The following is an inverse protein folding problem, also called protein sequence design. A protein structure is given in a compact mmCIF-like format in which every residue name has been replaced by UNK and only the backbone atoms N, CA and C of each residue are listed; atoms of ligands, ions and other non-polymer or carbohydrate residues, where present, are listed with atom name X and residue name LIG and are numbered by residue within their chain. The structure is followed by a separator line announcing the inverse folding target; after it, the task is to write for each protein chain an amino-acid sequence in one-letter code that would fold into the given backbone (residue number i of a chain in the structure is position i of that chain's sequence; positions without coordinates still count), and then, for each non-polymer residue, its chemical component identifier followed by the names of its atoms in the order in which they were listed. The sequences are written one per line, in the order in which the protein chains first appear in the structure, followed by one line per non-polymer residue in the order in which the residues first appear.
data_IF_047185563771
#
_entry.id   IF_047185563771
#
_cell.length_a   1.000
_cell.length_b   1.000
_cell.length_c   1.000
_cell.angle_alpha   90.00
_cell.angle_beta   90.00
_cell.angle_gamma   90.00
#
_symmetry.space_group_name_H-M   'P 1'
#
loop_
_entity.id
_entity.type
_entity.pdbx_description
1 polymer ?
#
# COMPACT_ATOMS: atom_id res chain seq x y z
N UNK A 1 32.60 -3.03 -6.04
CA UNK A 1 31.78 -2.95 -6.96
C UNK A 1 32.24 -1.88 -7.45
N UNK A 2 32.43 -1.47 -9.11
CA UNK A 2 32.28 0.14 -9.95
C UNK A 2 30.63 0.67 -9.59
N UNK A 3 31.03 1.77 -8.99
CA UNK A 3 29.65 2.15 -8.53
C UNK A 3 28.61 2.27 -9.61
N UNK A 4 28.85 2.57 -10.92
CA UNK A 4 27.84 2.39 -12.07
C UNK A 4 27.53 0.79 -12.36
N UNK A 5 28.40 -0.25 -11.62
CA UNK A 5 27.97 -1.52 -11.91
C UNK A 5 26.88 -1.49 -10.75
N UNK A 6 26.96 -0.78 -9.54
CA UNK A 6 25.79 -0.90 -8.63
C UNK A 6 24.79 -0.10 -8.99
N UNK A 7 25.00 0.66 -9.19
CA UNK A 7 23.46 1.69 -9.70
C UNK A 7 22.84 0.30 -10.91
N UNK A 8 23.29 0.42 -11.73
CA UNK A 8 22.36 -0.44 -12.74
C UNK A 8 21.60 -1.93 -11.77
N UNK A 9 22.55 -2.55 -11.07
CA UNK A 9 22.52 -3.76 -10.79
C UNK A 9 21.25 -3.17 -9.76
N UNK A 10 21.01 -2.61 -9.10
CA UNK A 10 19.97 -2.07 -8.16
C UNK A 10 18.94 -1.46 -9.12
N UNK A 11 18.90 -0.64 -9.81
CA UNK A 11 17.98 -0.43 -10.88
C UNK A 11 17.32 -1.84 -11.69
N UNK A 12 17.80 -2.98 -12.13
CA UNK A 12 17.89 -3.71 -12.57
C UNK A 12 16.77 -4.31 -11.77
N UNK A 13 17.25 -5.07 -10.60
CA UNK A 13 16.64 -5.23 -9.30
C UNK A 13 15.22 -4.72 -8.85
N UNK A 14 15.21 -3.62 -8.75
CA UNK A 14 13.72 -2.89 -8.31
C UNK A 14 12.66 -2.51 -9.60
N UNK A 15 13.62 -2.87 -10.85
CA UNK A 15 12.47 -2.88 -11.86
C UNK A 15 11.63 -3.94 -12.26
N UNK A 16 12.33 -4.90 -11.97
CA UNK A 16 11.97 -6.63 -12.37
C UNK A 16 11.11 -6.43 -10.61
N UNK A 17 11.16 -6.39 -9.62
CA UNK A 17 10.59 -6.29 -8.47
C UNK A 17 9.57 -5.68 -8.29
N UNK A 18 9.13 -4.20 -9.09
CA UNK A 18 7.89 -3.50 -9.42
C UNK A 18 7.26 -4.09 -10.02
N UNK A 19 7.85 -4.58 -11.29
CA UNK A 19 7.06 -5.34 -12.36
C UNK A 19 6.69 -6.72 -11.73
N UNK A 20 7.19 -7.35 -10.87
CA UNK A 20 6.54 -8.20 -10.37
C UNK A 20 5.47 -8.05 -9.56
N UNK A 21 5.65 -7.24 -8.59
CA UNK A 21 4.67 -6.71 -7.62
C UNK A 21 3.20 -6.35 -8.32
N UNK A 22 3.37 -6.05 -9.59
CA UNK A 22 2.30 -5.46 -10.52
C UNK A 22 1.33 -6.76 -10.97
N UNK A 23 1.94 -7.89 -10.78
CA UNK A 23 1.24 -9.08 -10.69
C UNK A 23 0.62 -9.80 -9.54
N UNK A 24 1.71 -10.29 -8.88
CA UNK A 24 1.25 -10.75 -8.06
C UNK A 24 1.34 -10.11 -6.45
N UNK A 25 0.23 -10.63 -5.90
CA UNK A 25 0.13 -10.08 -4.34
C UNK A 25 0.98 -10.89 -3.33
N UNK A 26 0.75 -10.03 -2.28
CA UNK A 26 1.81 -10.28 -1.57
C UNK A 26 1.10 -11.23 -0.33
N UNK A 27 2.14 -12.30 0.56
CA UNK A 27 1.74 -13.85 0.63
C UNK A 27 0.83 -13.34 2.22
N UNK A 28 0.77 -12.31 2.92
CA UNK A 28 -0.21 -11.93 3.69
C UNK A 28 -1.27 -11.52 2.88
N UNK A 29 -1.87 -10.83 1.86
CA UNK A 29 -3.12 -10.43 1.19
C UNK A 29 -3.70 -11.50 0.67
N UNK A 30 -2.82 -12.71 0.32
CA UNK A 30 -3.30 -13.64 -0.84
C UNK A 30 -3.90 -14.96 0.32
N UNK A 31 -3.03 -15.01 1.59
CA UNK A 31 -3.77 -15.87 2.63
C UNK A 31 -4.62 -15.61 3.23
N UNK A 32 -4.90 -13.82 3.07
CA UNK A 32 -6.73 -12.94 3.52
C UNK A 32 -7.45 -13.69 2.44
N UNK A 33 -7.40 -13.31 1.69
CA UNK A 33 -8.13 -13.39 0.75
C UNK A 33 -8.70 -14.63 0.24
N UNK A 34 -7.90 -15.68 0.62
CA UNK A 34 -8.23 -17.04 0.70
C UNK A 34 -9.33 -17.16 2.21
N UNK A 35 -8.63 -16.80 3.62
CA UNK A 35 -9.65 -16.80 4.32
C UNK A 35 -11.04 -16.31 4.20
N UNK A 36 -11.04 -15.00 3.89
CA UNK A 36 -12.03 -14.05 3.61
C UNK A 36 -13.35 -14.74 2.99
N UNK A 37 -12.59 -15.70 1.61
CA UNK A 37 -13.92 -16.65 1.06
C UNK A 37 -14.14 -17.56 1.21
N UNK A 38 -13.51 -18.37 2.06
CA UNK A 38 -13.62 -19.56 3.00
C UNK A 38 -14.80 -19.41 3.79
N UNK A 39 -14.82 -17.72 4.71
CA UNK A 39 -15.92 -17.63 5.86
C UNK A 39 -17.26 -16.85 4.73
N UNK A 40 -17.19 -16.74 3.51
CA UNK A 40 -18.24 -16.22 2.93
C UNK A 40 -19.31 -17.24 2.70
N UNK A 41 -20.64 -16.76 3.18
CA UNK A 41 -21.89 -17.32 3.04
C UNK A 41 -22.24 -16.95 1.96
N UNK A 42 -22.60 -16.31 2.11
CA UNK A 42 -23.26 -15.07 0.62
C UNK A 42 -23.05 -15.67 -0.71
N UNK A 43 -23.79 -16.57 -1.51
CA UNK A 43 -23.04 -17.01 -2.79
C UNK A 43 -22.52 -15.84 -3.74
N UNK A 44 -23.41 -14.67 -4.07
CA UNK A 44 -23.10 -13.66 -5.04
C UNK A 44 -21.91 -13.09 -4.17
N UNK A 45 -21.39 -12.74 -3.11
CA UNK A 45 -20.26 -12.05 -2.16
C UNK A 45 -19.02 -13.30 -2.65
N UNK A 46 -19.37 -14.94 -2.32
CA UNK A 46 -18.58 -15.77 -2.34
C UNK A 46 -18.08 -16.13 -4.29
N UNK A 47 -18.41 -15.59 -5.23
CA UNK A 47 -18.29 -15.38 -6.50
C UNK A 47 -17.62 -14.69 -7.23
N UNK A 48 -17.47 -13.19 -6.50
CA UNK A 48 -16.56 -12.70 -6.29
C UNK A 48 -15.35 -12.78 -5.80
N UNK A 49 -15.09 -13.38 -4.98
CA UNK A 49 -14.05 -14.11 -4.18
C UNK A 49 -13.41 -15.33 -5.54
N UNK A 50 -14.36 -15.68 -5.97
CA UNK A 50 -13.73 -16.79 -7.02
C UNK A 50 -13.18 -16.52 -8.17
N UNK A 51 -13.31 -15.23 -8.51
CA UNK A 51 -13.37 -14.33 -9.74
C UNK A 51 -11.76 -13.42 -9.16
N UNK A 52 -11.94 -13.09 -8.23
CA UNK A 52 -10.43 -12.54 -7.13
C UNK A 52 -9.51 -13.45 -7.74
N UNK A 53 -9.56 -15.04 -7.23
CA UNK A 53 -8.79 -16.07 -7.40
C UNK A 53 -8.46 -15.99 -8.78
N UNK A 54 -9.50 -16.53 -9.48
CA UNK A 54 -9.24 -16.85 -10.93
C UNK A 54 -8.31 -15.68 -11.68
N UNK A 55 -8.58 -14.03 -11.21
CA UNK A 55 -7.83 -13.26 -12.08
C UNK A 55 -6.41 -13.69 -11.10
N UNK A 56 -5.84 -13.97 -10.29
CA UNK A 56 -4.56 -14.06 -9.85
C UNK A 56 -4.03 -14.98 -10.40
N UNK A 57 -4.63 -16.45 -10.45
CA UNK A 57 -4.12 -17.31 -11.60
C UNK A 57 -3.46 -17.07 -12.92
N UNK A 58 -4.77 -16.12 -13.27
CA UNK A 58 -5.04 -15.41 -15.02
C UNK A 58 -3.48 -14.44 -15.00
N UNK A 59 -3.47 -13.66 -14.38
CA UNK A 59 -2.21 -12.69 -14.22
C UNK A 59 -1.01 -13.69 -13.79
N UNK A 60 -0.76 -14.74 -13.64
CA UNK A 60 0.30 -15.69 -13.35
C UNK A 60 0.53 -16.25 -14.73
N UNK A 61 -0.29 -16.62 -15.40
CA UNK A 61 -0.86 -17.40 -16.58
C UNK A 61 -0.07 -16.89 -17.72
N UNK A 62 -0.76 -15.78 -17.79
CA UNK A 62 -0.55 -14.63 -19.09
C UNK A 62 0.70 -14.20 -18.83
N UNK A 63 1.03 -13.64 -17.56
CA UNK A 63 2.17 -12.97 -17.43
C UNK A 63 2.53 -11.73 -17.50
N UNK A 64 0.95 -11.27 -16.74
CA UNK A 64 0.39 -9.24 -17.39
C UNK A 64 -0.25 -9.15 -16.00
N UNK A 65 -0.35 -7.70 -15.55
CA UNK A 65 -0.78 -7.08 -14.17
C UNK A 65 -2.03 -7.38 -14.25
N UNK A 66 -2.16 -8.10 -12.36
CA UNK A 66 -3.81 -8.58 -12.48
C UNK A 66 -4.87 -7.49 -12.11
N UNK A 67 -4.42 -5.87 -12.16
CA UNK A 67 -5.27 -5.00 -12.56
C UNK A 67 -4.88 -4.25 -13.60
N UNK A 68 -6.23 -3.98 -14.61
CA UNK A 68 -5.53 -2.75 -15.63
C UNK A 68 -5.55 -1.01 -15.10
N UNK A 69 -5.67 -0.64 -13.81
CA UNK A 69 -4.84 -0.17 -13.28
C UNK A 69 -3.59 -0.43 -12.23
N UNK A 70 -2.64 -0.14 -12.78
CA UNK A 70 -0.70 -0.41 -12.65
C UNK A 70 -1.31 0.80 -11.42
N UNK A 71 -1.31 1.58 -11.07
CA UNK A 71 -1.44 2.61 -10.38
C UNK A 71 -0.23 3.72 -10.22
N UNK A 72 -0.14 4.37 -9.70
CA UNK A 72 1.10 5.27 -9.69
C UNK A 72 2.12 4.74 -8.83
N UNK A 73 3.29 4.62 -8.93
CA UNK A 73 3.99 4.09 -8.37
C UNK A 73 4.92 4.72 -7.07
N UNK A 74 4.96 4.23 -5.83
CA UNK A 74 5.63 5.15 -4.51
C UNK A 74 6.23 4.39 -3.66
N UNK A 75 7.54 4.56 -3.46
CA UNK A 75 8.27 4.19 -2.76
C UNK A 75 8.68 4.29 -0.95
N UNK A 76 8.28 3.91 0.06
CA UNK A 76 8.76 4.06 1.05
C UNK A 76 10.59 3.47 1.74
N UNK A 77 11.06 4.43 1.42
CA UNK A 77 12.16 4.19 1.69
C UNK A 77 12.61 4.37 3.25
N UNK A 78 13.57 2.79 3.89
CA UNK A 78 14.02 3.38 4.97
C UNK A 78 15.97 3.18 4.62
N UNK A 79 16.01 4.02 4.54
CA UNK A 79 17.52 4.07 3.85
C UNK A 79 18.66 4.75 5.41
N UNK A 80 19.33 3.18 5.66
CA UNK A 80 20.98 3.53 6.78
C UNK A 80 21.42 4.95 5.70
N UNK A 81 21.61 5.58 7.12
CA UNK A 81 22.99 7.20 6.76
C UNK A 81 24.14 6.27 5.76
N UNK A 82 24.73 5.05 6.14
CA UNK A 82 25.81 5.08 5.26
C UNK A 82 25.53 3.97 4.28
N UNK A 83 24.56 4.06 3.83
CA UNK A 83 24.20 2.99 2.81
C UNK A 83 24.64 3.50 1.21
N UNK A 84 25.62 2.79 0.53
CA UNK A 84 26.63 3.25 -0.37
C UNK A 84 26.00 4.08 -1.44
N UNK A 85 24.68 3.87 -1.69
CA UNK A 85 24.17 4.55 -3.07
C UNK A 85 22.77 5.69 -2.76
N UNK A 86 22.90 6.00 -1.48
CA UNK A 86 21.86 6.66 -0.61
C UNK A 86 21.93 8.09 -1.53
N UNK A 87 23.00 8.78 -1.92
CA UNK A 87 22.56 9.71 -3.08
C UNK A 87 22.07 9.67 -4.62
N UNK A 88 22.04 8.07 -4.84
CA UNK A 88 21.81 7.68 -6.19
C UNK A 88 20.48 7.28 -6.37
N UNK A 89 20.02 6.79 -5.43
CA UNK A 89 18.60 5.98 -5.14
C UNK A 89 17.37 6.65 -5.60
N UNK A 90 16.82 7.97 -5.03
CA UNK A 90 16.14 8.65 -6.42
C UNK A 90 15.80 8.70 -7.93
N UNK A 91 17.09 8.54 -8.54
CA UNK A 91 17.59 8.00 -9.90
C UNK A 91 17.28 6.86 -10.03
N UNK A 92 17.94 5.85 -9.69
CA UNK A 92 17.49 4.95 -9.41
C UNK A 92 16.06 4.13 -9.37
N UNK A 93 15.31 4.61 -8.43
CA UNK A 93 14.02 4.11 -8.36
C UNK A 93 13.05 4.51 -9.70
N UNK A 94 13.82 5.76 -9.88
CA UNK A 94 12.61 6.85 -10.85
C UNK A 94 13.07 6.00 -12.36
N UNK A 95 14.03 5.14 -12.89
CA UNK A 95 14.48 4.59 -14.06
C UNK A 95 13.92 3.12 -13.61
N UNK A 96 13.83 2.31 -12.31
CA UNK A 96 13.32 1.75 -12.64
C UNK A 96 12.23 1.14 -12.60
N UNK A 97 11.37 2.37 -12.28
CA UNK A 97 9.86 2.68 -12.70
C UNK A 97 9.23 2.71 -14.23
N UNK A 98 10.36 3.22 -14.85
CA UNK A 98 10.24 3.86 -16.21
C UNK A 98 10.56 2.49 -16.97
N UNK A 99 11.46 1.26 -16.05
CA UNK A 99 11.91 0.12 -16.89
C UNK A 99 10.77 -1.10 -16.38
N UNK A 100 10.42 -0.80 -15.25
CA UNK A 100 9.10 -1.82 -14.75
C UNK A 100 7.77 -1.58 -15.41
N UNK A 101 7.92 -0.58 -15.99
CA UNK A 101 6.56 0.15 -17.21
C UNK A 101 6.42 -0.47 -18.24
N UNK A 102 8.13 -0.88 -18.77
CA UNK A 102 8.14 -1.36 -20.24
C UNK A 102 7.97 -2.58 -19.90
N UNK A 103 8.61 -3.56 -18.88
CA UNK A 103 8.73 -4.85 -18.63
C UNK A 103 7.37 -5.50 -18.16
N UNK A 104 7.06 -4.86 -17.38
CA UNK A 104 5.66 -5.45 -16.70
C UNK A 104 4.14 -5.21 -17.52
N UNK A 105 4.82 -4.38 -18.86
CA UNK A 105 3.55 -4.23 -19.65
C UNK A 105 2.76 -2.96 -18.17
N UNK A 106 2.98 -2.26 -17.83
CA UNK A 106 2.00 -1.47 -16.89
C UNK A 106 1.60 -0.31 -17.31
N UNK A 107 0.29 0.00 -17.30
CA UNK A 107 -0.50 1.37 -17.31
C UNK A 107 0.28 2.55 -17.10
N UNK A 108 0.21 3.43 -18.01
CA UNK A 108 1.08 4.50 -17.87
C UNK A 108 0.18 5.71 -17.20
N UNK A 109 0.16 5.59 -15.68
CA UNK A 109 -0.28 6.29 -14.61
C UNK A 109 -0.49 7.80 -14.81
N UNK A 110 0.92 7.67 -14.85
CA UNK A 110 1.34 9.42 -14.78
C UNK A 110 0.92 10.15 -15.59
N UNK A 111 0.34 11.52 -15.21
CA UNK A 111 0.12 12.82 -15.79
C UNK A 111 0.96 14.03 -15.08
N UNK A 112 0.80 14.79 -16.06
CA UNK A 112 1.38 15.89 -15.77
C UNK A 112 0.36 17.05 -15.45
N UNK A 113 0.08 17.61 -14.43
CA UNK A 113 -1.19 18.09 -13.95
C UNK A 113 -2.30 19.35 -14.30
N UNK A 114 -0.96 20.00 -14.84
CA UNK A 114 -1.56 21.45 -15.23
C UNK A 114 -0.89 21.35 -16.98
N UNK A 115 -0.34 20.22 -17.50
CA UNK A 115 -0.09 19.89 -19.14
C UNK A 115 -1.55 19.40 -19.53
N UNK A 116 -2.20 18.45 -18.62
CA UNK A 116 -3.44 17.16 -19.03
C UNK A 116 -2.35 16.22 -19.92
N UNK A 117 -1.05 16.38 -20.17
CA UNK A 117 -0.41 15.03 -20.83
C UNK A 117 0.31 13.83 -20.04
N UNK A 118 -0.11 12.91 -20.77
CA UNK A 118 0.17 11.34 -19.78
C UNK A 118 1.98 11.43 -20.79
N UNK A 119 2.82 10.70 -19.33
CA UNK A 119 4.54 10.60 -19.78
C UNK A 119 4.33 9.78 -20.11
N UNK A 120 4.10 8.67 -20.27
CA UNK A 120 4.03 7.48 -21.38
C UNK A 120 5.23 6.59 -20.42
N UNK A 121 5.34 6.27 -19.58
CA UNK A 121 6.62 5.83 -18.79
C UNK A 121 6.30 5.69 -17.62
N UNK A 122 5.03 6.26 -16.65
CA UNK A 122 4.52 6.56 -15.54
C UNK A 122 5.12 7.00 -14.60
N UNK A 123 6.76 7.80 -14.51
CA UNK A 123 6.92 8.42 -14.11
C UNK A 123 6.88 10.18 -14.86
N UNK A 124 7.33 10.63 -13.76
CA UNK A 124 6.51 12.44 -14.24
C UNK A 124 7.25 13.25 -12.97
N UNK A 125 6.81 14.96 -12.88
CA UNK A 125 7.18 15.14 -11.98
C UNK A 125 7.03 14.62 -10.79
N UNK A 126 8.14 14.88 -9.44
CA UNK A 126 7.71 14.37 -8.42
C UNK A 126 7.03 12.80 -8.44
N UNK A 127 7.18 11.84 -9.69
CA UNK A 127 6.71 11.06 -9.67
C UNK A 127 7.73 9.47 -10.19
N UNK A 128 8.16 8.59 -9.85
CA UNK A 128 7.47 7.82 -8.02
C UNK A 128 7.52 8.81 -7.21
N UNK A 129 6.94 9.02 -6.71
CA UNK A 129 6.91 9.43 -5.19
C UNK A 129 7.54 9.01 -4.11
N UNK A 130 8.50 9.18 -3.59
CA UNK A 130 9.56 8.89 -2.90
C UNK A 130 9.11 9.25 -1.21
N UNK A 131 8.89 8.29 -0.04
CA UNK A 131 8.88 8.83 1.26
C UNK A 131 10.04 8.73 2.16
N UNK A 132 10.74 9.53 2.70
CA UNK A 132 12.00 8.81 3.56
C UNK A 132 11.71 8.77 4.65
N UNK A 133 12.96 7.73 5.27
CA UNK A 133 13.28 7.26 6.75
C UNK A 133 14.38 7.10 6.80
N UNK A 134 15.55 7.89 7.40
CA UNK A 134 17.02 7.68 6.96
C UNK A 134 17.08 7.29 9.47
N UNK A 135 17.96 6.06 8.92
CA UNK A 135 18.47 5.27 9.47
C UNK A 135 19.82 5.40 10.15
N UNK A 136 20.05 5.78 11.53
CA UNK A 136 21.58 6.10 11.57
C UNK A 136 22.33 5.27 12.05
N UNK A 137 23.91 5.17 11.55
CA UNK A 137 24.73 4.02 11.73
C UNK A 137 24.85 2.41 10.40
N UNK A 138 23.18 2.96 10.35
CA UNK A 138 22.42 1.68 9.33
C UNK A 138 23.73 1.86 8.08
N UNK A 139 23.98 0.85 6.90
CA UNK A 139 24.41 0.65 5.13
C UNK A 139 23.64 -0.07 4.56
N UNK A 140 22.23 -0.83 4.91
CA UNK A 140 21.09 -1.41 4.60
C UNK A 140 20.72 -0.47 4.08
N UNK A 141 19.13 -0.83 3.06
CA UNK A 141 17.96 -0.12 2.42
C UNK A 141 16.89 -0.89 2.54
N UNK A 142 15.84 -0.44 3.65
CA UNK A 142 14.55 -1.57 3.28
C UNK A 142 13.64 -0.57 2.39
N UNK A 143 13.14 -1.36 1.30
CA UNK A 143 12.06 -0.44 0.63
C UNK A 143 10.81 -1.48 0.52
N UNK A 144 9.65 -0.49 0.67
CA UNK A 144 8.46 -0.63 0.37
C UNK A 144 8.00 -0.27 -0.94
N UNK A 145 7.71 -0.94 -1.55
CA UNK A 145 7.03 -0.62 -3.01
C UNK A 145 5.35 -0.51 -3.13
N UNK A 146 4.46 0.42 -3.35
CA UNK A 146 3.79 0.47 -3.64
C UNK A 146 2.56 1.13 -4.60
N UNK A 147 1.74 -0.10 -5.19
CA UNK A 147 1.73 0.58 -6.57
C UNK A 147 0.23 1.28 -6.15
N UNK A 148 -0.10 2.88 -6.48
CA UNK A 148 -1.39 3.29 -5.79
C UNK A 148 -2.15 3.53 -6.74
N UNK A 149 -3.31 2.14 -6.83
CA UNK A 149 -4.32 2.50 -7.60
C UNK A 149 -5.08 3.79 -7.32
N UNK A 150 -6.20 4.81 -8.77
CA UNK A 150 -6.80 5.58 -8.69
C UNK A 150 -7.97 5.20 -7.55
N UNK A 151 -8.46 3.82 -7.80
CA UNK A 151 -10.29 3.73 -7.21
C UNK A 151 -9.98 3.52 -5.81
N UNK A 152 -8.56 2.94 -5.01
CA UNK A 152 -8.06 2.82 -3.56
C UNK A 152 -7.46 4.09 -3.17
N UNK A 153 -7.28 5.26 -3.65
CA UNK A 153 -6.44 6.77 -3.59
C UNK A 153 -8.02 7.63 -3.43
N UNK A 154 -9.31 7.19 -4.14
CA UNK A 154 -10.52 8.19 -3.40
C UNK A 154 -11.02 7.94 -2.53
N UNK A 155 -10.48 7.20 -1.04
CA UNK A 155 -11.34 7.19 0.14
C UNK A 155 -10.57 8.22 1.02
N UNK A 156 -9.17 8.20 0.28
CA UNK A 156 -8.26 9.15 1.09
C UNK A 156 -8.86 9.97 1.62
N UNK A 157 -8.64 10.75 2.93
CA UNK A 157 -9.46 11.53 3.71
C UNK A 157 -8.31 12.32 5.15
N UNK A 158 -8.12 13.15 5.39
CA UNK A 158 -7.82 13.65 6.22
C UNK A 158 -8.29 15.05 7.03
N UNK A 159 -8.51 15.15 8.57
CA UNK A 159 -9.22 16.21 9.20
C UNK A 159 -7.94 16.43 10.40
N UNK A 160 -8.56 17.36 10.95
CA UNK A 160 -8.38 17.46 12.47
C UNK A 160 -9.50 17.79 12.83
N UNK A 161 -9.53 16.92 14.38
CA UNK A 161 -10.35 17.31 15.31
C UNK A 161 -9.95 18.04 16.52
N UNK A 162 -10.96 18.59 17.31
CA UNK A 162 -11.06 18.91 18.64
C UNK A 162 -11.25 17.97 19.58
N UNK A 163 -10.20 18.32 20.94
CA UNK A 163 -9.55 17.29 21.51
C UNK A 163 -10.75 16.45 22.27
N UNK A 164 -11.68 17.08 22.51
CA UNK A 164 -12.95 16.15 23.22
C UNK A 164 -13.82 15.63 21.98
N UNK A 165 -13.37 15.35 21.00
CA UNK A 165 -14.22 14.44 20.29
C UNK A 165 -12.99 13.10 20.73
N UNK A 166 -11.80 13.23 21.26
CA UNK A 166 -11.31 11.71 21.33
C UNK A 166 -11.63 10.48 20.43
N UNK A 167 -11.07 9.48 21.31
CA UNK A 167 -11.15 8.42 20.32
C UNK A 167 -12.58 7.90 19.08
N UNK A 168 -13.32 8.07 20.05
CA UNK A 168 -14.96 8.41 19.45
C UNK A 168 -15.08 9.24 17.80
N UNK A 169 -14.44 10.15 18.02
CA UNK A 169 -14.39 11.26 16.90
C UNK A 169 -13.49 10.74 16.13
N UNK A 170 -12.60 9.93 15.85
CA UNK A 170 -11.41 8.97 15.07
C UNK A 170 -12.28 8.02 14.66
N UNK A 171 -12.83 7.13 15.23
CA UNK A 171 -13.78 6.25 15.03
C UNK A 171 -15.21 6.31 14.19
N UNK A 172 -15.14 7.42 14.36
CA UNK A 172 -16.72 8.38 13.62
C UNK A 172 -16.03 8.48 12.82
N UNK A 173 -14.77 9.48 12.24
CA UNK A 173 -14.34 9.87 11.27
C UNK A 173 -13.80 8.31 10.29
N UNK A 174 -13.31 7.17 10.89
CA UNK A 174 -13.36 6.50 9.88
C UNK A 174 -14.33 5.19 9.12
N UNK A 175 -15.54 5.52 9.98
CA UNK A 175 -17.02 4.97 9.19
C UNK A 175 -17.67 5.49 8.43
N UNK A 176 -17.24 7.15 8.74
CA UNK A 176 -17.78 8.13 7.78
C UNK A 176 -17.30 7.94 6.20
N UNK A 177 -15.94 7.96 6.51
CA UNK A 177 -15.12 8.25 4.66
C UNK A 177 -15.35 6.54 4.50
N UNK A 178 -15.37 5.68 5.10
CA UNK A 178 -15.33 4.15 4.45
C UNK A 178 -16.88 4.16 4.49
N UNK A 179 -17.84 4.48 4.50
CA UNK A 179 -19.63 4.36 4.36
C UNK A 179 -19.26 5.28 3.08
N UNK A 180 -18.79 6.78 3.05
CA UNK A 180 -19.11 7.25 2.05
C UNK A 180 -18.41 6.84 0.39
N UNK A 181 -16.80 6.26 0.88
CA UNK A 181 -15.64 5.92 -0.39
C UNK A 181 -15.89 4.56 -0.59
N UNK A 182 -15.85 3.75 0.48
CA UNK A 182 -15.20 2.89 0.49
C UNK A 182 -15.91 1.70 -0.89
N UNK A 183 -16.85 1.64 -1.10
CA UNK A 183 -17.28 1.32 -2.17
C UNK A 183 -16.30 1.23 -3.69
N UNK A 184 -16.06 2.53 -3.81
CA UNK A 184 -15.18 3.15 -4.89
C UNK A 184 -13.65 2.61 -5.05
N UNK A 185 -13.28 1.55 -3.85
CA UNK A 185 -11.63 1.26 -3.63
C UNK A 185 -11.93 -0.30 -4.02
N UNK A 186 -13.09 -0.62 -4.79
CA UNK A 186 -12.91 -2.69 -4.93
C UNK A 186 -12.92 -3.34 -3.61
N UNK A 187 -13.35 -3.06 -2.46
CA UNK A 187 -13.47 -4.08 -1.22
C UNK A 187 -13.18 -5.87 -1.65
N UNK A 188 -12.88 -6.03 -0.43
CA UNK A 188 -12.79 -5.88 0.78
C UNK A 188 -11.50 -4.78 0.81
N UNK A 189 -11.48 -4.04 1.80
CA UNK A 189 -10.36 -3.27 2.23
C UNK A 189 -9.43 -3.46 3.09
N UNK A 190 -7.81 -2.86 3.10
CA UNK A 190 -7.26 -2.60 3.91
C UNK A 190 -6.97 -1.41 4.51
N UNK A 191 -7.53 -1.07 5.29
CA UNK A 191 -8.20 0.21 6.29
C UNK A 191 -6.95 0.58 6.89
N UNK A 192 -6.13 1.78 6.50
CA UNK A 192 -4.92 2.25 6.85
C UNK A 192 -5.39 3.47 7.52
N UNK A 193 -5.02 3.49 9.17
CA UNK A 193 -5.63 4.87 9.71
C UNK A 193 -4.20 5.70 10.37
N UNK A 194 -4.08 6.55 10.17
CA UNK A 194 -3.39 7.57 11.14
C UNK A 194 -3.69 8.59 11.76
N UNK A 195 -2.91 8.95 13.07
CA UNK A 195 -3.21 9.41 13.90
C UNK A 195 -2.22 10.31 14.28
N UNK A 196 -2.34 11.46 15.01
CA UNK A 196 -1.05 12.11 14.85
C UNK A 196 -2.02 13.99 15.36
N UNK A 197 -0.39 15.06 15.32
CA UNK A 197 -0.99 16.27 15.80
C UNK A 197 -1.48 16.93 14.88
N UNK A 198 -0.64 16.65 12.91
CA UNK A 198 -1.94 17.51 11.77
C UNK A 198 -2.12 16.22 11.19
N UNK A 199 -2.93 17.03 9.81
CA UNK A 199 -3.35 16.14 8.80
C UNK A 199 -2.31 15.64 8.09
N UNK A 200 -0.99 16.24 7.54
CA UNK A 200 -0.28 15.44 6.79
C UNK A 200 0.69 14.89 7.98
N UNK A 201 1.17 14.84 8.91
CA UNK A 201 1.43 13.39 9.48
C UNK A 201 0.64 12.87 9.74
N UNK A 202 -0.46 12.59 9.81
CA UNK A 202 -1.82 11.34 10.06
C UNK A 202 -1.28 11.10 8.62
N UNK A 203 -2.17 11.62 7.75
CA UNK A 203 -2.17 11.41 6.01
C UNK A 203 -0.78 10.15 5.59
N UNK A 204 0.69 10.40 6.30
CA UNK A 204 1.59 9.85 6.20
C UNK A 204 1.70 8.57 6.81
N UNK A 205 1.46 8.60 7.96
CA UNK A 205 0.50 7.33 8.68
C UNK A 205 -0.38 6.19 8.87
N UNK A 206 -1.48 6.82 8.12
CA UNK A 206 -2.73 6.11 7.89
C UNK A 206 -1.83 5.24 6.31
N UNK A 207 -1.06 5.99 5.35
CA UNK A 207 0.13 5.20 4.84
C UNK A 207 0.35 4.06 4.85
N UNK A 208 1.20 4.66 5.93
CA UNK A 208 2.43 3.18 6.33
C UNK A 208 1.34 2.47 7.10
N UNK A 209 0.59 3.01 7.80
CA UNK A 209 -0.34 1.18 8.34
C UNK A 209 -1.03 0.51 7.29
N UNK A 210 -1.17 0.89 6.46
CA UNK A 210 -1.19 -0.09 4.74
C UNK A 210 -0.15 -0.83 4.08
N UNK A 211 0.87 -0.47 4.61
CA UNK A 211 2.37 -1.14 4.36
C UNK A 211 2.33 -2.21 5.02
N UNK A 212 2.01 -2.22 6.68
CA UNK A 212 1.91 -3.59 7.21
C UNK A 212 1.44 -4.79 6.81
N UNK A 213 1.44 -6.19 7.27
CA UNK A 213 0.70 -6.86 6.99
C UNK A 213 -0.57 -7.49 7.46
N UNK A 214 -1.68 -7.59 6.69
CA UNK A 214 -2.89 -7.58 7.23
C UNK A 214 -3.55 -8.10 8.21
N UNK A 215 -2.47 -9.30 8.47
CA UNK A 215 -2.81 -9.86 9.93
C UNK A 215 -1.64 -9.34 11.21
N UNK A 216 -1.09 -8.19 11.07
CA UNK A 216 -1.08 -7.44 11.50
C UNK A 216 -1.71 -6.80 12.88
N UNK A 217 -1.26 -7.02 14.12
CA UNK A 217 -1.75 -5.83 15.20
C UNK A 217 -1.01 -5.13 16.21
N UNK A 218 -1.50 -3.68 16.17
CA UNK A 218 -1.09 -3.14 17.04
C UNK A 218 -0.09 -3.07 18.26
N UNK A 219 1.29 -3.37 18.47
CA UNK A 219 2.33 -3.31 19.86
C UNK A 219 1.45 -2.63 20.93
N UNK A 220 0.67 -1.47 20.94
CA UNK A 220 -0.39 -0.69 21.81
C UNK A 220 -1.12 -1.67 21.94
N UNK A 221 -1.63 -2.00 23.44
CA UNK A 221 -2.71 -2.56 23.24
C UNK A 221 -4.27 -1.97 23.09
N UNK A 222 -4.64 -0.74 23.37
CA UNK A 222 -5.71 0.35 23.23
C UNK A 222 -5.53 0.57 21.61
N UNK A 223 -4.51 0.83 20.91
CA UNK A 223 -5.09 0.54 19.19
C UNK A 223 -5.17 -0.65 18.64
N UNK A 224 -4.16 -1.90 19.28
CA UNK A 224 -5.44 -3.20 18.61
C UNK A 224 -6.54 -2.98 19.17
N UNK A 225 -7.40 -2.65 20.22
CA UNK A 225 -8.12 -2.95 20.42
C UNK A 225 -9.31 -2.06 19.81
N UNK A 226 -8.65 -1.03 18.99
CA UNK A 226 -9.77 -0.26 18.22
C UNK A 226 -9.74 -0.24 16.73
N UNK A 227 -8.49 -1.59 15.94
CA UNK A 227 -7.91 -2.04 15.21
C UNK A 227 -9.30 -3.00 14.66
N UNK A 228 -9.77 -3.91 16.17
CA UNK A 228 -10.12 -5.22 15.88
C UNK A 228 -11.97 -4.51 16.32
N UNK A 229 -11.68 -3.08 17.25
CA UNK A 229 -13.48 -2.83 17.21
C UNK A 229 -14.19 -2.08 15.44
N UNK A 230 -13.02 -1.02 14.82
CA UNK A 230 -13.14 -0.75 13.51
C UNK A 230 -13.42 -2.17 12.57
N UNK A 231 -12.57 -2.69 12.58
CA UNK A 231 -13.24 -3.98 11.97
C UNK A 231 -14.02 -4.48 11.87
N UNK A 232 -14.54 -5.06 13.22
CA UNK A 232 -15.98 -5.72 13.19
C UNK A 232 -16.95 -4.77 13.07
N UNK A 233 -17.05 -3.31 12.95
CA UNK A 233 -18.29 -2.21 12.94
C UNK A 233 -18.08 -2.26 11.24
N UNK A 234 -17.21 -2.17 10.53
CA UNK A 234 -16.96 -2.24 9.11
C UNK A 234 -17.69 -3.25 8.47
N UNK A 235 -17.37 -4.74 8.86
CA UNK A 235 -18.14 -5.64 8.26
C UNK A 235 -19.39 -5.72 8.48
N UNK A 236 -19.89 -5.32 9.95
CA UNK A 236 -21.57 -5.12 10.15
C UNK A 236 -22.09 -4.61 9.06
N UNK A 237 -21.88 -3.05 8.59
CA UNK A 237 -21.91 -2.40 7.83
C UNK A 237 -22.49 -3.02 6.23
N UNK A 238 -21.70 -4.20 6.15
CA UNK A 238 -22.40 -5.19 5.20
C UNK A 238 -22.12 -4.57 3.65
N UNK A 239 -20.72 -3.55 3.46
CA UNK A 239 -20.38 -3.37 2.14
C UNK A 239 -20.02 -5.03 1.32
N UNK A 240 -19.47 -5.66 1.85
CA UNK A 240 -19.06 -6.43 1.12
C UNK A 240 -18.17 -6.66 -0.02
N UNK A 241 -17.88 -7.74 -0.45
CA UNK A 241 -16.90 -7.85 -1.74
C UNK A 241 -17.46 -6.57 -3.13
N UNK A 242 -16.43 -6.18 -3.50
CA UNK A 242 -17.00 -5.21 -4.65
C UNK A 242 -17.90 -4.28 -4.18
N UNK A 243 -18.88 -3.94 -2.85
CA UNK A 243 -20.18 -3.61 -2.87
C UNK A 243 -21.31 -4.25 -2.83
N UNK A 244 -21.22 -5.87 -2.99
CA UNK A 244 -22.67 -6.12 -3.60
C UNK A 244 -22.65 -7.29 -2.32
N UNK A 245 -22.66 -6.70 -1.05
CA UNK A 245 -22.71 -6.97 -0.11
C UNK A 245 -22.11 -8.22 0.64
N UNK A 246 -22.16 -8.67 1.90
CA UNK A 246 -21.08 -10.23 2.41
C UNK A 246 -20.86 -10.03 3.66
N UNK A 247 -20.08 -11.02 4.20
CA UNK A 247 -20.02 -11.14 5.67
C UNK A 247 -18.88 -10.03 5.61
N UNK A 248 -17.94 -9.55 4.96
CA UNK A 248 -16.59 -8.97 4.75
C UNK A 248 -16.58 -8.11 3.95
N UNK A 249 -16.35 -6.53 4.35
CA UNK A 249 -16.17 -5.62 3.97
C UNK A 249 -14.89 -5.00 3.74
N UNK A 250 -14.09 -5.32 5.11
CA UNK A 250 -12.39 -5.30 5.17
C UNK A 250 -11.69 -6.22 5.19
N UNK A 251 -10.12 -6.16 4.54
CA UNK A 251 -9.15 -7.32 4.82
C UNK A 251 -8.77 -7.48 6.35
N UNK A 252 -8.71 -5.91 7.27
CA UNK A 252 -8.78 -5.62 8.41
C UNK A 252 -8.70 -3.86 8.48
N UNK A 253 -8.16 -3.91 9.82
CA UNK A 253 -7.40 -2.00 9.62
C UNK A 253 -6.56 -1.98 10.76
N UNK A 254 -5.96 -1.47 10.24
CA UNK A 254 -4.55 -1.06 10.79
C UNK A 254 -4.16 0.82 11.36
N UNK A 255 -3.62 0.33 12.38
CA UNK A 255 -3.92 2.20 13.18
C UNK A 255 -2.34 2.20 13.25
N UNK A 256 -1.56 3.07 12.35
CA UNK A 256 -0.36 4.00 13.14
C UNK A 256 -0.60 5.62 13.68
N UNK A 257 0.25 5.35 14.63
CA UNK A 257 -0.18 6.49 15.56
C UNK A 257 1.44 7.50 15.83
N UNK A 258 1.39 8.84 16.18
CA UNK A 258 2.48 9.35 16.93
C UNK A 258 1.64 10.29 18.19
N UNK A 259 2.66 10.83 19.15
CA UNK A 259 2.45 11.86 20.11
C UNK A 259 1.60 13.29 19.21
N UNK A 260 0.41 13.62 19.76
CA UNK A 260 -0.13 14.63 19.49
C UNK A 260 0.01 15.99 20.33
N UNK A 261 -0.15 17.39 19.72
CA UNK A 261 -0.69 18.30 20.61
C UNK A 261 -1.80 18.08 21.02
N UNK A 262 -1.96 18.55 22.72
CA UNK A 262 -2.97 18.17 23.74
C UNK A 262 -4.38 18.59 22.95
N UNK A 263 -4.02 19.99 22.23
CA UNK A 263 -5.59 20.62 22.10
C UNK A 263 -5.78 20.42 20.14
N UNK A 264 -5.38 19.17 19.93
CA UNK A 264 -5.79 18.62 18.45
C UNK A 264 -5.89 17.57 18.64
N UNK A 265 -6.51 16.51 17.55
CA UNK A 265 -5.76 15.36 16.95
C UNK A 265 -6.52 15.54 15.63
N UNK A 266 -5.03 15.10 14.76
CA UNK A 266 -4.74 14.94 13.69
C UNK A 266 -5.25 13.47 12.94
N UNK A 267 -6.24 13.10 12.09
CA UNK A 267 -6.67 12.00 12.13
C UNK A 267 -6.88 11.77 10.13
N UNK A 268 -6.16 10.44 9.49
CA UNK A 268 -6.78 10.35 8.61
C UNK A 268 -7.06 8.85 7.72
N UNK A 269 -7.48 8.71 6.72
CA UNK A 269 -7.81 7.23 6.27
C UNK A 269 -7.17 7.24 4.91
N UNK A 270 -6.33 5.72 4.54
CA UNK A 270 -6.11 5.59 3.18
C UNK A 270 -6.43 3.95 3.24
N UNK A 271 -7.19 3.38 2.43
CA UNK A 271 -7.09 2.23 1.96
C UNK A 271 -6.41 1.04 0.69
N UNK A 272 -6.12 0.28 1.24
CA UNK A 272 -5.61 -0.94 -0.29
C UNK A 272 -6.67 -1.29 -0.40
N UNK A 273 -6.90 -1.60 -1.48
CA UNK A 273 -8.02 -2.37 -2.31
C UNK A 273 -7.68 -3.78 -2.05
N UNK A 274 -8.75 -4.67 -2.90
CA UNK A 274 -8.24 -6.31 -2.77
C UNK A 274 -7.18 -6.92 -3.32
N UNK A 275 -6.38 -5.73 -4.38
CA UNK A 275 -5.61 -6.13 -5.50
C UNK A 275 -4.61 -5.13 -4.38
N UNK A 276 -4.55 -5.40 -3.40
CA UNK A 276 -3.41 -4.35 -2.65
C UNK A 276 -1.99 -5.11 -2.91
N UNK A 277 -1.10 -4.19 -3.83
CA UNK A 277 0.15 -4.26 -4.33
C UNK A 277 0.95 -3.87 -3.94
N UNK A 278 1.43 -3.93 -2.51
CA UNK A 278 2.75 -4.19 -2.21
C UNK A 278 4.05 -4.77 -1.75
N UNK A 279 5.18 -4.63 -1.94
CA UNK A 279 6.52 -5.16 -2.08
C UNK A 279 7.19 -4.56 -0.58
N UNK A 280 7.96 -5.57 -0.14
CA UNK A 280 8.97 -5.41 0.90
C UNK A 280 10.03 -6.10 0.64
N UNK A 281 11.08 -5.09 0.27
CA UNK A 281 12.45 -6.03 -0.22
C UNK A 281 13.73 -5.16 0.92
N UNK A 282 14.40 -5.60 1.40
CA UNK A 282 15.65 -5.06 1.82
C UNK A 282 17.14 -5.31 0.72
N UNK A 283 18.11 -4.03 0.91
CA UNK A 283 19.15 -3.80 -0.13
C UNK A 283 20.31 -4.14 1.00
N UNK A 284 21.29 -4.82 1.08
CA UNK A 284 22.67 -5.29 1.76
C UNK A 284 23.37 -4.45 1.05
N UNK A 285 24.73 -3.46 1.54
CA UNK A 285 25.68 -2.97 0.78
C UNK A 285 26.36 -3.05 -0.42
N UNK A 286 26.39 -4.54 -0.31
CA UNK A 286 27.18 -5.17 -1.29
C UNK A 286 25.83 -5.34 -2.45
N UNK A 287 25.15 -4.67 -2.65
CA UNK A 287 23.44 -4.89 -3.61
C UNK A 287 23.04 -6.26 -3.58
N UNK A 288 23.20 -7.20 -2.92
CA UNK A 288 22.31 -8.50 -2.75
C UNK A 288 21.02 -7.91 -1.75
N UNK A 289 20.17 -8.69 -1.82
CA UNK A 289 18.72 -8.36 -1.57
C UNK A 289 17.76 -9.02 -0.86
N UNK A 290 17.22 -9.35 -0.43
CA UNK A 290 16.03 -9.99 0.43
C UNK A 290 15.07 -9.66 -0.02
N UNK A 291 13.89 -10.18 -0.27
CA UNK A 291 12.31 -10.31 -0.53
C UNK A 291 11.63 -10.69 0.63
N UNK A 292 11.53 -9.65 1.38
CA UNK A 292 10.62 -9.92 2.62
C UNK A 292 9.15 -10.09 2.57
N UNK A 293 8.25 -9.43 1.30
CA UNK A 293 6.93 -9.70 1.34
C UNK A 293 6.34 -10.60 0.41
N UNK A 294 6.76 -11.80 -0.63
CA UNK A 294 6.79 -12.71 -1.18
C UNK A 294 7.90 -14.28 -1.19
N UNK A 295 6.98 -15.21 -1.76
CA UNK A 295 7.78 -16.33 -0.81
C UNK A 295 8.07 -16.52 -2.97
N UNK A 296 9.37 -17.20 -2.86
CA UNK A 296 9.56 -18.24 -4.41
C UNK A 296 9.90 -17.08 -5.35
N UNK A 297 10.45 -15.74 -5.00
CA UNK A 297 10.47 -14.72 -6.18
C UNK A 297 12.24 -15.23 -6.68
N UNK A 298 12.38 -14.84 -7.81
CA UNK A 298 13.09 -15.03 -8.96
C UNK A 298 13.56 -14.02 -9.77
N UNK A 299 14.59 -12.55 -9.32
CA UNK A 299 14.33 -11.37 -9.84
C UNK A 299 15.34 -11.43 -11.13
#
# INVERSE_FOLDING_TARGET
MDKDIAVQSLTDTMAKFTAYIGKRLPKDVKSKLIELRTLETNPLAKSVYDSMEENQQAADKLNRPSCQDTGVIQYFVEAGANFPLLGELQDILSEATAEATRIGPLRHNAVETFDEKNTGTNTGTQIPWLDWRIVPELDTCTIDVYMAGGGCTLPGAAKVLMPGQGYEGVAEFVMDVITERGVNACPPLLVGVGVSTSVETAARLSKLAIMRPVDSTSENPRAALMEQLLEQGLNEIGIGPQGLTGNNSVMGVNIESSARHPSTIGVAVNTGCWAHRRGKIKINPDMSYEILSHEGVVL
#
